data_IF_341140172779
#
_entry.id   IF_341140172779
#
_cell.length_a   1.000
_cell.length_b   1.000
_cell.length_c   1.000
_cell.angle_alpha   90.00
_cell.angle_beta   90.00
_cell.angle_gamma   90.00
#
_symmetry.space_group_name_H-M   'P 1'
#
loop_
_entity.id
_entity.type
_entity.pdbx_description
1 polymer ?
#
# COMPACT_ATOMS: atom_id res chain seq x y z
N UNK A 1 -35.77 0.74 -2.37
CA UNK A 1 -34.24 -0.01 -2.98
C UNK A 1 -33.43 -1.23 -1.37
N UNK A 2 -33.14 -1.95 -1.61
CA UNK A 2 -32.47 -3.16 -0.60
C UNK A 2 -31.23 -2.90 -0.53
N UNK A 3 -30.68 -2.27 0.91
CA UNK A 3 -28.75 -2.93 0.75
C UNK A 3 -28.88 -4.44 0.88
N UNK A 4 -27.61 -4.32 -0.19
CA UNK A 4 -26.93 -5.85 0.24
C UNK A 4 -25.44 -5.51 0.68
N UNK A 5 -25.37 -6.10 1.98
CA UNK A 5 -23.81 -6.13 2.37
C UNK A 5 -22.61 -7.11 1.70
N UNK A 6 -21.81 -6.72 0.96
CA UNK A 6 -20.47 -6.95 0.64
C UNK A 6 -19.47 -7.11 1.00
N UNK A 7 -18.56 -8.20 1.25
CA UNK A 7 -17.32 -7.92 2.57
C UNK A 7 -15.97 -8.30 1.91
N UNK A 8 -15.08 -7.13 1.98
CA UNK A 8 -13.76 -6.92 1.26
C UNK A 8 -12.76 -8.03 2.52
N UNK A 9 -11.90 -7.83 1.34
CA UNK A 9 -11.11 -8.83 2.35
C UNK A 9 -9.52 -7.67 2.53
N UNK A 10 -8.49 -8.09 4.13
CA UNK A 10 -7.08 -7.54 3.54
C UNK A 10 -6.07 -8.66 3.88
N UNK A 11 -5.07 -8.17 2.87
CA UNK A 11 -4.31 -9.68 2.64
C UNK A 11 -3.15 -9.03 3.69
N UNK A 12 -2.60 -9.57 4.63
CA UNK A 12 -1.38 -9.46 5.21
C UNK A 12 -0.35 -10.59 5.30
N UNK A 13 1.20 -10.29 4.56
CA UNK A 13 1.76 -11.02 4.90
C UNK A 13 3.14 -10.57 5.29
N UNK A 14 4.25 -11.24 5.40
CA UNK A 14 5.89 -10.78 5.52
C UNK A 14 6.45 -10.70 4.42
N UNK A 15 7.17 -9.48 4.26
CA UNK A 15 7.80 -9.75 2.93
C UNK A 15 9.30 -10.73 3.28
N UNK A 16 9.72 -11.67 2.70
CA UNK A 16 10.49 -12.19 3.00
C UNK A 16 12.10 -11.72 2.65
N UNK A 17 12.97 -11.97 3.31
CA UNK A 17 14.57 -12.06 4.34
C UNK A 17 14.28 -10.23 4.14
N UNK A 18 13.20 -10.43 4.99
CA UNK A 18 13.13 -8.20 5.12
C UNK A 18 14.16 -8.43 5.80
N UNK A 19 14.91 -8.97 7.20
CA UNK A 19 15.98 -8.54 7.65
C UNK A 19 17.62 -8.17 6.86
N UNK A 20 17.49 -8.66 5.57
CA UNK A 20 18.82 -8.93 4.64
C UNK A 20 18.50 -8.29 4.45
N UNK A 21 17.42 -7.05 3.31
CA UNK A 21 17.53 -6.64 2.83
C UNK A 21 16.78 -4.52 3.38
N UNK A 22 17.00 -4.76 3.95
CA UNK A 22 16.40 -3.57 5.20
C UNK A 22 17.51 -2.48 5.30
N UNK A 23 18.67 -2.50 5.60
CA UNK A 23 19.39 -1.64 6.05
C UNK A 23 20.07 -1.30 4.21
N UNK A 24 19.70 -1.37 3.67
CA UNK A 24 20.84 -1.20 2.23
C UNK A 24 19.13 -0.66 1.05
N UNK A 25 18.11 -1.01 1.50
CA UNK A 25 16.75 -0.81 0.67
C UNK A 25 16.48 1.10 1.50
N UNK A 26 16.73 1.10 2.73
CA UNK A 26 16.52 2.14 3.54
C UNK A 26 17.92 3.03 2.90
N UNK A 27 19.22 2.38 2.73
CA UNK A 27 20.17 3.38 2.44
C UNK A 27 20.29 4.22 0.69
N UNK A 28 19.44 3.42 0.02
CA UNK A 28 18.93 3.57 -0.99
C UNK A 28 18.20 4.80 -1.21
N UNK A 29 16.77 4.51 -0.25
CA UNK A 29 15.44 5.23 -0.44
C UNK A 29 16.61 6.96 0.37
N UNK A 30 17.23 6.91 1.66
CA UNK A 30 17.64 8.41 1.91
C UNK A 30 18.72 8.68 1.16
N UNK A 31 18.91 8.37 -0.08
CA UNK A 31 19.94 8.81 -1.30
C UNK A 31 19.01 9.61 -2.60
N UNK A 32 17.70 9.02 -2.84
CA UNK A 32 16.52 9.26 -3.66
C UNK A 32 16.01 10.36 -3.14
N UNK A 33 16.15 11.27 -4.74
CA UNK A 33 15.35 12.59 -4.50
C UNK A 33 13.78 12.45 -3.88
N UNK A 34 13.31 13.54 -3.25
CA UNK A 34 11.96 13.44 -2.43
C UNK A 34 11.77 14.56 -2.62
N UNK A 35 10.08 14.67 -2.27
CA UNK A 35 9.83 15.98 -1.57
C UNK A 35 9.45 15.76 -0.40
N UNK A 36 8.90 17.13 0.01
CA UNK A 36 7.18 17.24 1.16
C UNK A 36 6.28 17.65 1.43
N UNK A 37 5.29 16.62 1.83
CA UNK A 37 4.00 17.99 1.88
C UNK A 37 4.15 17.96 3.53
N UNK A 38 3.81 19.57 3.22
CA UNK A 38 3.54 20.07 4.82
C UNK A 38 2.48 21.06 4.72
N UNK A 39 1.79 20.87 6.35
CA UNK A 39 0.88 21.46 6.38
C UNK A 39 0.27 22.62 5.81
N UNK A 40 -0.75 23.00 5.49
CA UNK A 40 -1.33 23.83 5.02
C UNK A 40 -2.77 23.79 5.53
N UNK A 41 -3.41 25.46 5.37
CA UNK A 41 -4.76 25.69 5.94
C UNK A 41 -5.79 25.22 5.38
N UNK A 42 -6.16 24.24 5.98
CA UNK A 42 -7.71 23.20 5.44
C UNK A 42 -6.71 21.86 5.45
N UNK A 43 -5.86 21.19 5.38
CA UNK A 43 -5.06 19.99 5.65
C UNK A 43 -4.27 19.88 7.01
N UNK A 44 -4.52 18.50 6.97
CA UNK A 44 -3.48 18.20 8.59
C UNK A 44 -2.51 17.36 7.75
N UNK A 45 -2.29 17.29 6.70
CA UNK A 45 -1.65 16.52 5.86
C UNK A 45 0.43 17.21 6.37
N UNK A 46 1.06 16.07 6.11
CA UNK A 46 2.35 16.23 6.50
C UNK A 46 3.13 14.79 6.29
N UNK A 47 4.08 15.02 5.25
CA UNK A 47 5.00 14.02 4.93
C UNK A 47 6.55 14.55 4.96
N UNK A 48 7.21 14.05 5.77
CA UNK A 48 8.34 14.67 6.05
C UNK A 48 9.18 14.80 4.97
N UNK A 49 9.67 13.25 4.28
CA UNK A 49 10.22 13.01 2.75
C UNK A 49 8.87 11.42 2.02
N UNK A 50 8.68 11.42 0.77
CA UNK A 50 8.49 11.29 -0.20
C UNK A 50 9.03 11.53 -1.60
N UNK A 51 8.98 10.26 -2.69
CA UNK A 51 8.91 10.77 -3.93
C UNK A 51 7.76 9.82 -5.11
N UNK A 52 6.71 10.58 -4.16
CA UNK A 52 5.55 10.16 -5.23
C UNK A 52 5.36 11.19 -6.75
N UNK A 53 6.12 12.27 -6.55
CA UNK A 53 6.14 12.90 -8.07
C UNK A 53 7.01 12.01 -8.71
N UNK A 54 7.64 10.86 -8.77
CA UNK A 54 7.71 9.80 -9.42
C UNK A 54 7.05 8.04 -9.85
N UNK A 55 6.13 8.35 -8.89
CA UNK A 55 5.96 7.60 -8.34
C UNK A 55 5.26 6.44 -9.45
N UNK A 56 4.97 6.45 -10.84
CA UNK A 56 4.98 5.87 -12.22
C UNK A 56 6.67 5.59 -12.84
N UNK A 57 7.27 6.00 -12.06
CA UNK A 57 8.86 5.37 -12.51
C UNK A 57 9.27 4.07 -11.71
N UNK A 58 9.59 2.98 -11.89
CA UNK A 58 9.66 1.60 -11.56
C UNK A 58 11.04 1.39 -12.07
N UNK A 59 12.10 2.74 -12.90
CA UNK A 59 13.49 2.35 -13.00
C UNK A 59 14.47 2.64 -12.03
N UNK A 60 13.88 3.18 -10.90
CA UNK A 60 14.67 4.07 -9.46
C UNK A 60 15.09 2.75 -8.81
N UNK A 61 16.80 3.34 -8.32
CA UNK A 61 17.44 2.10 -8.01
C UNK A 61 17.21 1.14 -6.65
N UNK A 62 16.40 1.94 -5.64
CA UNK A 62 15.70 1.55 -4.71
C UNK A 62 14.38 0.61 -5.49
N UNK A 63 13.49 0.88 -6.32
CA UNK A 63 12.63 0.38 -6.60
C UNK A 63 13.36 -1.39 -7.05
N UNK A 64 14.43 -1.20 -8.32
CA UNK A 64 15.35 -2.08 -8.62
C UNK A 64 15.56 -3.18 -7.42
N UNK A 65 16.32 -2.75 -6.54
CA UNK A 65 16.63 -3.27 -5.34
C UNK A 65 15.26 -4.32 -4.85
N UNK A 66 14.18 -3.58 -4.79
CA UNK A 66 12.93 -3.78 -4.20
C UNK A 66 12.28 -4.85 -4.77
N UNK A 67 11.97 -4.64 -5.96
CA UNK A 67 11.37 -5.64 -6.96
C UNK A 67 10.95 -7.31 -6.51
N UNK A 68 12.07 -7.88 -6.86
CA UNK A 68 12.39 -9.17 -6.42
C UNK A 68 11.36 -10.15 -4.76
N UNK A 69 11.62 -9.42 -4.50
CA UNK A 69 10.74 -9.07 -2.86
C UNK A 69 9.42 -8.89 -2.73
N UNK A 70 9.25 -7.09 -3.48
CA UNK A 70 7.41 -7.24 -3.99
C UNK A 70 6.89 -8.38 -5.05
N UNK A 71 7.62 -8.81 -5.84
CA UNK A 71 6.82 -9.57 -6.72
C UNK A 71 6.80 -10.98 -5.88
N UNK A 72 7.61 -11.52 -4.92
CA UNK A 72 7.27 -12.82 -4.48
C UNK A 72 5.97 -12.49 -3.55
N UNK A 73 5.89 -11.45 -3.00
CA UNK A 73 4.71 -11.41 -1.82
C UNK A 73 3.30 -10.86 -2.81
N UNK A 74 3.60 -10.80 -4.10
CA UNK A 74 2.26 -10.64 -5.14
C UNK A 74 1.73 -12.58 -5.27
N UNK A 75 3.27 -13.30 -5.51
CA UNK A 75 2.73 -14.49 -5.74
C UNK A 75 2.02 -14.85 -4.50
N UNK A 76 2.38 -14.68 -3.13
CA UNK A 76 1.67 -15.12 -1.91
C UNK A 76 0.00 -14.62 -2.25
N UNK A 77 -0.40 -13.01 -2.85
CA UNK A 77 -1.30 -12.54 -2.36
C UNK A 77 -2.34 -13.47 -4.05
N UNK A 78 -1.81 -13.51 -5.19
CA UNK A 78 -2.46 -14.06 -6.18
C UNK A 78 -2.95 -15.61 -5.91
N UNK A 79 -1.87 -16.48 -5.29
CA UNK A 79 -2.21 -17.87 -4.58
C UNK A 79 -3.76 -17.43 -3.83
N UNK A 80 -3.84 -16.58 -3.17
CA UNK A 80 -5.47 -16.27 -2.33
C UNK A 80 -6.31 -16.01 -3.16
N UNK A 81 -6.19 -15.62 -3.74
CA UNK A 81 -6.78 -15.03 -4.88
C UNK A 81 -7.42 -15.69 -6.43
N UNK A 82 -8.55 -15.51 -7.00
CA UNK A 82 -8.89 -15.85 -8.89
C UNK A 82 -8.03 -15.66 -9.77
N UNK A 83 -7.40 -13.97 -9.43
CA UNK A 83 -6.42 -13.44 -10.33
C UNK A 83 -5.18 -14.14 -10.77
N UNK A 84 -5.06 -13.78 -12.25
CA UNK A 84 -3.88 -14.27 -13.01
C UNK A 84 -2.48 -13.33 -12.62
N UNK A 85 -2.79 -12.45 -12.76
CA UNK A 85 -1.66 -11.30 -12.89
C UNK A 85 -2.08 -10.41 -12.28
N UNK A 86 -0.93 -9.08 -12.13
CA UNK A 86 -1.06 -7.77 -11.78
C UNK A 86 -0.40 -6.89 -12.89
N UNK A 87 -1.02 -5.91 -12.92
CA UNK A 87 0.15 -4.59 -13.28
C UNK A 87 0.41 -3.29 -12.31
N UNK A 88 1.55 -3.33 -12.16
CA UNK A 88 1.76 -2.08 -11.16
C UNK A 88 1.83 -0.73 -11.42
N UNK A 89 1.04 -0.05 -11.03
CA UNK A 89 1.19 1.00 -11.53
C UNK A 89 1.81 2.34 -10.89
N UNK A 90 1.72 2.13 -9.88
CA UNK A 90 2.67 3.26 -8.92
C UNK A 90 3.61 2.51 -7.52
N UNK A 91 4.29 2.81 -7.35
CA UNK A 91 5.14 2.32 -6.34
C UNK A 91 6.19 3.77 -5.64
N UNK A 92 6.03 3.97 -4.37
CA UNK A 92 6.71 5.10 -3.95
C UNK A 92 7.11 4.92 -2.33
N UNK A 93 7.97 5.74 -1.63
CA UNK A 93 8.08 5.92 -0.67
C UNK A 93 7.78 6.67 0.18
N UNK A 94 7.48 6.66 1.85
CA UNK A 94 6.79 7.72 2.40
C UNK A 94 7.49 7.92 3.98
N UNK A 95 8.58 8.81 4.20
CA UNK A 95 9.19 8.89 5.89
C UNK A 95 8.75 9.91 6.89
N UNK A 96 8.50 9.16 7.53
CA UNK A 96 7.51 9.85 8.61
C UNK A 96 8.62 9.87 9.11
N UNK A 97 8.49 11.40 10.40
CA UNK A 97 8.65 12.09 11.11
C UNK A 97 8.07 12.33 12.53
N UNK A 98 8.31 12.24 13.84
CA UNK A 98 7.49 12.83 14.66
C UNK A 98 6.46 13.51 14.51
N UNK A 99 5.22 13.77 14.81
CA UNK A 99 3.51 14.20 14.64
C UNK A 99 3.46 14.44 12.66
N UNK A 100 3.98 13.25 12.32
CA UNK A 100 3.74 13.51 10.26
C UNK A 100 2.46 12.59 10.91
N UNK A 101 1.57 12.75 9.45
CA UNK A 101 0.50 12.44 9.49
C UNK A 101 0.14 12.26 7.78
N UNK A 102 -0.98 11.07 7.79
CA UNK A 102 -1.34 11.03 5.79
C UNK A 102 -2.78 11.28 6.48
N UNK A 103 -3.99 12.44 5.56
CA UNK A 103 -5.34 11.76 5.67
C UNK A 103 -5.69 11.04 5.25
N UNK A 104 -7.39 11.16 5.29
CA UNK A 104 -8.31 9.90 5.18
C UNK A 104 -8.11 10.44 3.33
N UNK A 105 -8.02 9.38 2.55
CA UNK A 105 -8.18 9.23 0.92
C UNK A 105 -8.44 7.85 0.45
N UNK A 106 -8.50 7.82 -0.81
CA UNK A 106 -8.28 6.46 -1.72
C UNK A 106 -8.10 6.85 -3.00
N UNK A 107 -7.40 5.21 -3.19
CA UNK A 107 -7.04 5.11 -4.94
C UNK A 107 -7.67 4.91 -5.75
N UNK A 108 -6.92 4.74 -7.54
CA UNK A 108 -8.27 4.88 -8.38
C UNK A 108 -7.93 3.61 -8.85
N UNK A 109 -7.03 2.95 -9.14
CA UNK A 109 -6.54 1.44 -8.68
C UNK A 109 -7.73 0.76 -8.28
N UNK A 110 -7.82 -0.53 -8.27
CA UNK A 110 -7.91 -2.00 -7.90
C UNK A 110 -7.53 -1.77 -6.40
N UNK A 111 -6.24 -2.51 -6.66
CA UNK A 111 -5.23 -2.81 -5.27
C UNK A 111 -4.62 -1.17 -4.57
N UNK A 112 -4.40 -1.02 -3.59
CA UNK A 112 -3.11 -0.81 -3.12
C UNK A 112 -2.35 -1.85 -1.77
N UNK A 113 -1.49 -1.27 -1.51
CA UNK A 113 -0.70 -1.62 -0.33
C UNK A 113 0.27 -1.03 0.51
N UNK A 114 0.45 -1.83 1.27
CA UNK A 114 1.55 -0.59 1.93
C UNK A 114 2.48 -1.47 2.93
N UNK A 115 3.68 -1.67 2.40
CA UNK A 115 5.05 -2.27 3.08
C UNK A 115 5.78 -1.44 4.23
N UNK A 116 5.85 -2.19 5.21
CA UNK A 116 6.25 -1.55 6.51
C UNK A 116 7.30 -1.58 6.89
N UNK A 117 8.57 -0.87 6.09
CA UNK A 117 10.29 -0.96 5.96
C UNK A 117 10.57 -0.76 7.09
N UNK A 118 10.55 0.23 7.81
CA UNK A 118 10.95 0.69 9.04
C UNK A 118 9.39 1.22 9.76
N UNK A 119 10.08 0.66 10.86
CA UNK A 119 8.62 0.35 11.97
C UNK A 119 8.95 0.06 13.25
N UNK A 120 9.81 1.17 14.24
CA UNK A 120 10.02 1.25 15.32
C UNK A 120 9.07 1.03 16.01
N UNK A 121 9.14 1.00 17.67
CA UNK A 121 7.88 1.73 18.89
C UNK A 121 7.46 2.88 18.50
N UNK A 122 6.48 3.03 18.64
CA UNK A 122 5.48 4.52 18.43
C UNK A 122 5.45 4.95 16.67
N UNK A 123 5.55 3.91 16.11
CA UNK A 123 5.20 4.16 14.81
C UNK A 123 3.57 3.87 14.53
N UNK A 124 3.07 4.75 13.64
CA UNK A 124 1.40 5.01 13.77
C UNK A 124 1.20 4.08 12.62
N UNK A 125 0.04 3.09 12.34
CA UNK A 125 -0.56 2.03 11.96
C UNK A 125 -1.50 2.84 10.44
N UNK A 126 -1.38 2.04 9.42
CA UNK A 126 -2.71 2.56 8.79
C UNK A 126 -3.76 1.92 9.10
N UNK A 127 -4.55 3.30 9.14
CA UNK A 127 -6.24 3.27 9.51
C UNK A 127 -6.95 2.60 8.94
N UNK A 128 -7.90 2.20 8.31
CA UNK A 128 -9.08 1.90 7.35
C UNK A 128 -10.40 1.84 7.75
N UNK A 129 -11.60 2.59 6.94
CA UNK A 129 -12.74 2.75 7.18
C UNK A 129 -13.90 1.80 5.95
N UNK A 130 -13.89 0.62 6.39
CA UNK A 130 -14.90 0.22 5.57
C UNK A 130 -16.52 0.76 5.46
N UNK A 131 -16.88 1.07 3.93
CA UNK A 131 -17.75 1.94 3.67
C UNK A 131 -19.05 1.33 3.57
N UNK A 132 -19.41 0.18 4.57
CA UNK A 132 -20.28 -0.73 4.86
C UNK A 132 -21.03 -0.52 5.76
N UNK A 133 -20.37 0.04 6.86
CA UNK A 133 -20.40 -0.33 8.25
C UNK A 133 -19.76 0.96 8.84
N UNK A 134 -18.88 1.93 8.52
CA UNK A 134 -18.48 2.92 8.84
C UNK A 134 -17.29 2.11 10.15
N UNK A 135 -16.80 0.76 10.33
CA UNK A 135 -15.67 0.79 11.34
C UNK A 135 -15.10 0.93 10.79
N UNK A 136 -13.94 1.15 11.82
CA UNK A 136 -12.13 1.34 11.88
C UNK A 136 -11.66 0.13 12.11
N UNK A 137 -10.51 -0.03 11.52
CA UNK A 137 -10.15 -1.17 11.21
C UNK A 137 -8.54 -0.69 11.51
N UNK A 138 -7.29 -0.99 12.40
CA UNK A 138 -6.07 -0.55 13.01
C UNK A 138 -5.69 -2.08 12.39
N UNK A 139 -5.02 -2.24 11.43
CA UNK A 139 -4.13 -3.52 11.36
C UNK A 139 -2.91 -3.59 12.16
N UNK A 140 -2.79 -4.79 12.54
CA UNK A 140 -1.91 -5.14 13.61
C UNK A 140 -0.48 -5.36 13.15
N UNK A 141 0.09 -4.81 12.25
CA UNK A 141 1.32 -4.56 11.65
C UNK A 141 2.42 -4.99 12.64
N UNK A 142 3.29 -5.59 11.58
CA UNK A 142 5.18 -5.39 12.82
C UNK A 142 6.27 -4.55 11.31
N UNK A 143 7.32 -4.93 12.12
CA UNK A 143 8.20 -4.41 10.86
C UNK A 143 8.70 -5.14 10.60
N UNK A 144 8.62 -5.07 8.72
CA UNK A 144 8.82 -6.35 7.66
C UNK A 144 7.49 -6.73 7.00
N UNK A 145 5.99 -6.48 8.08
CA UNK A 145 4.91 -6.52 6.95
C UNK A 145 4.65 -6.03 5.83
N UNK A 146 3.95 -6.49 5.01
CA UNK A 146 3.41 -5.78 4.05
C UNK A 146 1.97 -6.31 4.16
N UNK A 147 1.01 -5.53 3.49
CA UNK A 147 -0.73 -5.65 3.31
C UNK A 147 -1.27 -4.82 2.29
N UNK A 148 -1.84 -5.67 1.45
CA UNK A 148 -2.79 -5.25 -0.19
C UNK A 148 -4.37 -5.21 0.81
N UNK A 149 -4.99 -4.08 0.34
CA UNK A 149 -6.29 -4.39 0.20
C UNK A 149 -7.02 -3.05 -1.28
N UNK A 150 -8.26 -3.70 -1.35
CA UNK A 150 -9.10 -2.88 -2.21
C UNK A 150 -9.06 -1.30 -2.32
N UNK A 151 -8.30 -0.72 -3.49
CA UNK A 151 -7.83 0.74 -3.45
C UNK A 151 -9.38 1.58 -3.19
N UNK A 152 -10.77 1.44 -2.91
CA UNK A 152 -11.55 1.85 -2.86
C UNK A 152 -11.73 2.35 -1.14
N UNK A 153 -11.36 1.29 -0.75
CA UNK A 153 -10.83 1.37 1.06
C UNK A 153 -10.62 2.46 1.80
N UNK A 154 -10.89 3.62 1.99
CA UNK A 154 -10.57 4.92 2.23
C UNK A 154 -9.98 4.59 3.89
N UNK A 155 -7.90 4.83 3.97
CA UNK A 155 -7.54 4.83 4.80
C UNK A 155 -7.11 6.06 4.70
N UNK A 156 -5.96 5.90 6.03
CA UNK A 156 -5.52 6.72 6.51
C UNK A 156 -3.72 6.53 7.12
N UNK A 157 -2.54 7.44 7.09
CA UNK A 157 -1.63 7.10 7.88
C UNK A 157 -1.90 8.18 9.35
N UNK A 158 -2.00 7.74 10.61
CA UNK A 158 -2.54 8.11 11.62
C UNK A 158 -1.11 9.09 12.17
N UNK A 159 -1.59 9.69 12.84
CA UNK A 159 0.01 10.64 13.94
C UNK A 159 0.87 9.86 14.17
N UNK A 160 2.12 10.28 13.67
CA UNK A 160 3.46 9.35 14.17
C UNK A 160 3.87 9.52 15.35
N UNK A 161 4.32 9.07 16.28
CA UNK A 161 4.66 9.28 17.44
C UNK A 161 6.35 8.41 17.26
N UNK A 162 6.61 7.88 17.05
CA UNK A 162 8.41 7.65 16.52
C UNK A 162 9.02 8.81 15.79
N UNK A 163 10.50 8.57 15.74
CA UNK A 163 11.39 9.39 15.47
C UNK A 163 11.35 9.06 14.00
N UNK A 164 11.44 8.43 13.13
CA UNK A 164 11.04 7.82 12.20
C UNK A 164 10.52 6.92 11.65
N UNK A 165 8.72 7.10 10.77
CA UNK A 165 8.64 5.49 10.30
C UNK A 165 9.01 5.31 8.45
N UNK A 166 9.42 4.51 7.75
CA UNK A 166 9.69 4.27 6.31
C UNK A 166 8.36 2.93 6.09
N UNK A 167 7.53 4.04 4.69
CA UNK A 167 7.05 2.60 4.38
C UNK A 167 7.12 2.91 2.66
N UNK A 168 6.79 1.90 1.81
CA UNK A 168 6.42 1.92 0.91
C UNK A 168 5.26 1.64 0.59
N UNK A 169 5.05 2.46 -0.51
CA UNK A 169 3.50 2.40 -0.74
C UNK A 169 3.48 1.89 -2.32
N UNK A 170 2.47 1.12 -2.65
CA UNK A 170 2.34 0.79 -4.12
C UNK A 170 0.48 0.53 -4.59
N UNK A 171 0.18 0.95 -5.74
CA UNK A 171 -0.66 0.81 -6.31
C UNK A 171 -0.66 -0.14 -7.68
N UNK A 172 -2.08 -1.05 -7.57
CA UNK A 172 -2.13 -2.30 -8.90
C UNK A 172 -3.11 -2.67 -9.17
N UNK A 173 -3.38 -2.63 -10.51
CA UNK A 173 -4.63 -3.42 -11.02
C UNK A 173 -4.32 -4.82 -11.63
N UNK A 174 -5.60 -5.75 -11.61
CA UNK A 174 -5.45 -7.19 -11.98
C UNK A 174 -5.19 -6.65 -13.41
N UNK A 175 -4.24 -7.89 -14.04
CA UNK A 175 -4.23 -8.03 -15.11
C UNK A 175 -5.27 -8.16 -16.31
N UNK A 176 -5.13 -7.85 -17.22
CA UNK A 176 -6.21 -8.00 -18.64
C UNK A 176 -6.62 -9.86 -18.82
N UNK A 177 -6.79 -10.41 -17.75
CA UNK A 177 -7.47 -11.76 -17.46
C UNK A 177 -8.94 -11.73 -17.12
N UNK A 178 -9.51 -10.69 -17.38
CA UNK A 178 -10.92 -10.59 -16.81
C UNK A 178 -11.85 -11.78 -17.36
N UNK A 179 -11.16 -11.70 -18.56
CA UNK A 179 -12.54 -12.52 -19.57
C UNK A 179 -12.49 -14.53 -18.67
N UNK A 180 -10.88 -15.00 -18.16
CA UNK A 180 -11.18 -16.11 -17.25
C UNK A 180 -11.95 -15.60 -15.86
N UNK A 181 -12.15 -14.43 -15.35
CA UNK A 181 -12.70 -13.90 -13.91
C UNK A 181 -13.87 -14.03 -13.99
N UNK A 182 -14.08 -13.43 -15.64
CA UNK A 182 -16.05 -13.34 -15.14
C UNK A 182 -16.15 -14.20 -16.69
N UNK A 183 -17.21 -15.46 -16.35
CA UNK A 183 -17.47 -16.14 -16.29
C UNK A 183 -18.91 -16.01 -17.58
N UNK A 184 -19.01 -15.15 -18.90
CA UNK A 184 -19.86 -14.46 -19.38
C UNK A 184 -20.45 -15.91 -20.14
N UNK A 185 -20.26 -17.32 -20.06
CA UNK A 185 -21.19 -18.42 -20.33
C UNK A 185 -22.64 -18.06 -19.74
N UNK A 186 -23.13 -17.72 -18.51
CA UNK A 186 -24.01 -17.60 -18.12
C UNK A 186 -25.15 -15.98 -18.87
N UNK A 187 -24.23 -15.31 -20.16
CA UNK A 187 -24.73 -14.58 -20.62
C UNK A 187 -25.20 -14.82 -21.97
N UNK A 188 -24.93 -15.86 -22.24
CA UNK A 188 -25.36 -16.60 -23.64
C UNK A 188 -26.29 -17.44 -23.70
N UNK A 189 -27.20 -18.14 -22.29
CA UNK A 189 -27.99 -19.12 -22.03
C UNK A 189 -29.36 -17.86 -22.19
N UNK A 190 -29.79 -17.89 -23.72
CA UNK A 190 -31.44 -17.52 -24.02
C UNK A 190 -31.33 -18.14 -25.18
#
# INVERSE_FOLDING_TARGET
MKKILLKDFIFQGRVKDHELIRDELLSEIDKTESTTITRKPGSIDSVSRLDWDWAGDNERDWIQLFEKYFYNSIEEFLSMTPYKSIELTEMWFQQYVRCDMHNWHTHGEQYTGVYYLEFPKGSSRTELVFPYDHSHHRIPVTEGDIIFFPAHVAHRGTTNFSDRKTIISFNFSIGNDYEEILDFSVLNAE
#
